data_IF_257003968215
#
_entry.id   IF_257003968215
#
_cell.length_a   1.000
_cell.length_b   1.000
_cell.length_c   1.000
_cell.angle_alpha   90.00
_cell.angle_beta   90.00
_cell.angle_gamma   90.00
#
_symmetry.space_group_name_H-M   'P 1'
#
loop_
_entity.id
_entity.type
_entity.pdbx_description
1 polymer ?
#
# COMPACT_ATOMS: atom_id res chain seq x y z
N UNK A 1 -22.82 1.86 -7.05
CA UNK A 1 -21.66 3.32 -7.28
C UNK A 1 -21.96 4.17 -6.37
N UNK A 2 -22.86 4.33 -5.62
CA UNK A 2 -23.29 5.55 -4.31
C UNK A 2 -22.69 4.95 -3.15
N UNK A 3 -21.97 4.41 -3.03
CA UNK A 3 -21.06 4.21 -1.36
C UNK A 3 -19.90 5.20 -0.65
N UNK A 4 -19.34 6.11 -1.53
CA UNK A 4 -18.11 6.86 -1.20
C UNK A 4 -18.42 8.09 -1.93
N UNK A 5 -19.21 8.88 -2.00
CA UNK A 5 -19.24 10.20 -2.79
C UNK A 5 -18.70 11.09 -1.56
N UNK A 6 -17.41 11.37 -1.95
CA UNK A 6 -16.49 12.40 -0.87
C UNK A 6 -16.50 13.59 -1.69
N UNK A 7 -16.76 14.58 -0.57
CA UNK A 7 -17.31 16.10 -1.41
C UNK A 7 -15.21 16.50 -1.03
N UNK A 8 -15.29 17.52 -2.10
CA UNK A 8 -13.57 17.87 -2.45
C UNK A 8 -13.62 19.55 -2.53
N UNK A 9 -12.85 19.75 -1.63
CA UNK A 9 -12.79 21.15 -1.28
C UNK A 9 -11.17 21.35 -1.90
N UNK A 10 -11.09 22.22 -3.01
CA UNK A 10 -9.70 22.98 -3.52
C UNK A 10 -8.83 23.04 -2.66
N UNK A 11 -8.63 23.93 -1.62
CA UNK A 11 -7.96 24.61 -0.86
C UNK A 11 -7.33 23.18 0.01
N UNK A 12 -8.29 21.61 0.10
CA UNK A 12 -7.27 20.69 0.76
C UNK A 12 -6.47 19.74 -0.32
N UNK A 13 -7.11 20.22 -1.64
CA UNK A 13 -6.36 19.54 -2.62
C UNK A 13 -4.65 20.08 -2.62
N UNK A 14 -4.58 21.82 -2.83
CA UNK A 14 -3.54 22.81 -2.90
C UNK A 14 -2.36 22.38 -1.52
N UNK A 15 -2.91 22.11 -0.48
CA UNK A 15 -2.22 21.68 1.05
C UNK A 15 -1.57 20.38 0.46
N UNK A 16 -2.65 19.20 0.24
CA UNK A 16 -2.25 18.07 0.06
C UNK A 16 -1.01 17.82 -0.74
N UNK A 17 -0.93 18.52 -2.06
CA UNK A 17 0.31 19.30 -3.10
C UNK A 17 1.06 19.62 -2.67
N UNK A 18 0.86 20.26 -1.79
CA UNK A 18 2.76 21.18 -1.01
C UNK A 18 3.10 20.19 -0.56
N UNK A 19 2.41 19.41 0.42
CA UNK A 19 2.74 18.47 1.31
C UNK A 19 3.61 16.90 0.47
N UNK A 20 2.99 16.73 -0.30
CA UNK A 20 3.90 15.99 -1.60
C UNK A 20 4.95 15.99 -2.01
N UNK A 21 5.00 17.64 -2.39
CA UNK A 21 6.22 18.16 -3.36
C UNK A 21 7.36 18.50 -1.91
N UNK A 22 7.09 18.57 -0.41
CA UNK A 22 7.93 18.81 0.31
C UNK A 22 8.41 17.49 0.66
N UNK A 23 7.79 16.55 0.51
CA UNK A 23 7.50 15.13 1.43
C UNK A 23 9.35 14.40 0.26
N UNK A 24 8.88 15.00 -0.98
CA UNK A 24 9.46 14.17 -2.12
C UNK A 24 10.94 14.89 -2.27
N UNK A 25 11.03 16.47 -2.06
CA UNK A 25 12.21 16.91 -1.70
C UNK A 25 13.30 15.83 -0.87
N UNK A 26 12.74 15.65 0.06
CA UNK A 26 13.72 14.65 1.10
C UNK A 26 14.03 13.19 0.73
N UNK A 27 12.72 12.61 -0.08
CA UNK A 27 13.55 11.43 -1.33
C UNK A 27 14.70 11.48 -2.06
N UNK A 28 14.60 12.95 -3.10
CA UNK A 28 15.56 13.30 -4.04
C UNK A 28 16.84 13.50 -3.28
N UNK A 29 16.84 14.13 -1.92
CA UNK A 29 17.97 14.01 -1.13
C UNK A 29 18.58 13.08 -0.43
N UNK A 30 17.71 12.15 -0.89
CA UNK A 30 18.17 10.08 -0.17
C UNK A 30 17.92 10.57 1.46
N UNK A 31 16.67 11.33 1.82
CA UNK A 31 16.49 11.44 3.10
C UNK A 31 15.17 10.60 3.74
N UNK A 32 15.98 9.34 3.31
CA UNK A 32 14.55 8.25 3.32
C UNK A 32 13.51 8.01 4.62
N UNK A 33 14.46 8.07 5.70
CA UNK A 33 14.18 8.36 6.92
C UNK A 33 13.63 9.22 7.32
N UNK A 34 13.62 10.30 7.06
CA UNK A 34 13.36 11.97 7.43
C UNK A 34 11.39 11.80 6.73
N UNK A 35 11.19 11.28 5.52
CA UNK A 35 9.51 11.38 5.40
C UNK A 35 9.09 10.68 6.11
N UNK A 36 7.69 11.07 6.18
CA UNK A 36 6.30 11.07 7.33
C UNK A 36 5.22 11.44 5.96
N UNK A 37 4.63 9.95 6.82
CA UNK A 37 2.82 10.19 6.76
C UNK A 37 2.49 10.98 7.36
N UNK A 38 1.98 12.14 6.35
CA UNK A 38 1.25 12.77 7.26
C UNK A 38 -0.23 13.05 6.61
N UNK A 39 -0.83 13.38 7.92
CA UNK A 39 -2.62 13.26 7.86
C UNK A 39 -3.03 14.72 8.12
N UNK A 40 -4.02 15.29 7.31
CA UNK A 40 -4.90 16.56 7.58
C UNK A 40 -6.24 16.13 9.00
N UNK A 41 -6.57 16.71 9.93
CA UNK A 41 -6.65 16.40 11.33
C UNK A 41 -7.72 17.50 11.60
N UNK A 42 -8.89 17.94 10.56
CA UNK A 42 -10.01 19.32 10.68
C UNK A 42 -10.43 19.64 12.15
N UNK A 43 -10.45 18.52 12.51
CA UNK A 43 -10.83 18.49 14.24
C UNK A 43 -10.08 18.76 15.17
N UNK A 44 -8.79 18.49 15.07
CA UNK A 44 -7.84 19.31 16.08
C UNK A 44 -7.42 20.25 15.89
N UNK A 45 -8.16 21.43 17.20
CA UNK A 45 -7.67 22.59 16.50
C UNK A 45 -6.07 23.43 17.01
N UNK A 46 -5.44 22.16 17.70
CA UNK A 46 -4.20 22.07 18.37
C UNK A 46 -3.30 21.60 17.54
N UNK A 47 -3.72 20.73 16.48
CA UNK A 47 -2.92 19.97 15.43
C UNK A 47 -3.51 19.87 14.16
N UNK A 48 -3.47 21.04 13.59
CA UNK A 48 -4.01 20.47 12.07
C UNK A 48 -3.51 19.22 11.34
N UNK A 49 -2.07 19.32 11.49
CA UNK A 49 -1.36 18.38 10.70
C UNK A 49 -0.42 17.43 11.40
N UNK A 50 -0.96 16.35 11.52
CA UNK A 50 -0.33 14.63 12.05
C UNK A 50 1.04 14.72 11.41
N UNK A 51 2.08 14.07 11.73
CA UNK A 51 3.19 13.18 10.84
C UNK A 51 3.36 11.92 11.88
N UNK A 52 3.82 10.56 11.21
CA UNK A 52 3.59 9.30 11.53
C UNK A 52 4.95 9.25 10.76
N UNK A 53 6.07 8.54 11.22
CA UNK A 53 6.74 7.47 10.77
C UNK A 53 6.15 6.10 9.84
N UNK A 54 6.87 5.87 8.54
CA UNK A 54 6.23 4.97 7.92
C UNK A 54 6.17 3.95 8.64
N UNK A 55 5.27 2.86 8.66
CA UNK A 55 5.62 1.44 8.70
C UNK A 55 6.58 0.42 7.94
N UNK A 56 7.41 -0.21 8.59
CA UNK A 56 8.38 -1.37 7.80
C UNK A 56 7.11 -2.61 6.81
N UNK A 57 7.45 -2.49 5.70
CA UNK A 57 7.08 -3.42 4.99
C UNK A 57 5.98 -4.48 5.65
N UNK A 58 5.07 -4.90 5.61
CA UNK A 58 4.08 -6.22 6.05
C UNK A 58 4.52 -7.47 5.90
N UNK A 59 5.28 -8.21 6.15
CA UNK A 59 6.10 -9.68 5.39
C UNK A 59 4.80 -10.65 5.66
N UNK A 60 3.58 -10.29 5.78
CA UNK A 60 2.41 -11.09 4.93
C UNK A 60 1.85 -10.41 3.82
N UNK A 61 2.22 -9.25 3.39
CA UNK A 61 1.89 -8.70 1.90
C UNK A 61 2.46 -9.72 0.44
N UNK A 62 1.43 -10.04 0.16
CA UNK A 62 1.40 -11.00 -0.72
C UNK A 62 1.72 -9.85 -2.46
N UNK A 63 1.91 -8.65 -2.07
CA UNK A 63 2.42 -8.28 -2.90
C UNK A 63 4.04 -7.84 -2.84
N UNK A 64 4.16 -7.34 -1.77
CA UNK A 64 5.87 -6.21 -1.48
C UNK A 64 6.57 -7.61 -0.76
N UNK A 65 5.75 -8.79 0.10
CA UNK A 65 7.09 -9.80 0.87
C UNK A 65 7.87 -10.58 -0.62
N UNK A 66 7.14 -10.80 -1.49
CA UNK A 66 7.52 -11.89 -2.64
C UNK A 66 9.19 -12.02 -2.77
N UNK A 67 9.59 -12.91 -3.01
CA UNK A 67 10.61 -13.10 -3.20
C UNK A 67 11.22 -13.19 -5.03
N UNK A 68 11.79 -12.09 -5.46
CA UNK A 68 12.27 -11.86 -7.05
C UNK A 68 12.91 -13.00 -7.79
N UNK A 69 12.80 -13.39 -8.80
CA UNK A 69 14.27 -14.19 -9.49
C UNK A 69 14.07 -13.90 -10.70
N UNK A 70 15.00 -14.64 -11.59
CA UNK A 70 14.81 -14.32 -13.13
C UNK A 70 15.22 -15.99 -13.65
N UNK A 71 14.63 -16.18 -14.78
CA UNK A 71 15.22 -17.54 -15.14
C UNK A 71 16.00 -17.38 -16.77
N UNK A 72 17.16 -17.79 -16.81
CA UNK A 72 17.14 -17.82 -18.66
C UNK A 72 16.22 -19.13 -19.30
N UNK A 73 15.57 -19.08 -20.16
CA UNK A 73 14.38 -20.26 -20.83
C UNK A 73 15.24 -20.31 -21.82
N UNK A 74 15.45 -21.58 -22.83
CA UNK A 74 15.45 -22.05 -24.33
C UNK A 74 13.51 -22.44 -24.82
N UNK A 75 12.93 -21.28 -24.90
CA UNK A 75 11.85 -21.53 -25.62
C UNK A 75 12.00 -22.97 -26.73
N UNK A 76 13.15 -23.11 -26.95
CA UNK A 76 12.45 -23.70 -28.33
C UNK A 76 12.41 -25.03 -27.74
N UNK A 77 12.65 -25.58 -26.51
CA UNK A 77 12.25 -27.01 -26.38
C UNK A 77 12.14 -26.64 -24.56
N UNK A 78 11.88 -26.30 -23.74
CA UNK A 78 11.80 -25.79 -22.70
C UNK A 78 10.42 -26.55 -22.55
N UNK A 79 10.11 -27.09 -21.24
CA UNK A 79 8.82 -27.37 -20.77
C UNK A 79 8.33 -26.87 -19.90
N UNK A 80 6.95 -27.23 -19.36
CA UNK A 80 6.93 -26.85 -18.06
C UNK A 80 7.93 -27.59 -16.73
N UNK A 81 7.95 -29.17 -17.02
CA UNK A 81 8.05 -29.92 -16.20
C UNK A 81 9.74 -29.60 -15.90
N UNK A 82 10.43 -28.58 -17.17
CA UNK A 82 11.97 -28.60 -16.63
C UNK A 82 11.45 -27.33 -15.48
N UNK A 83 11.04 -26.83 -16.03
CA UNK A 83 10.72 -25.44 -14.80
C UNK A 83 10.32 -25.78 -13.20
N UNK A 84 9.29 -26.52 -13.43
CA UNK A 84 8.69 -27.72 -12.19
C UNK A 84 10.17 -28.24 -11.34
N UNK A 85 10.54 -29.20 -11.94
CA UNK A 85 11.39 -29.94 -11.36
C UNK A 85 12.87 -29.45 -11.28
N UNK A 86 13.28 -28.76 -12.14
CA UNK A 86 14.55 -28.54 -12.48
C UNK A 86 14.68 -27.31 -11.70
N UNK A 87 14.04 -26.59 -11.93
CA UNK A 87 13.92 -25.01 -11.30
C UNK A 87 13.50 -25.00 -10.08
N UNK A 88 12.05 -25.21 -10.11
CA UNK A 88 11.91 -24.76 -8.46
C UNK A 88 11.65 -25.99 -7.65
N UNK A 89 11.58 -27.23 -8.01
CA UNK A 89 11.88 -28.28 -7.02
C UNK A 89 13.70 -28.38 -6.51
N UNK A 90 14.08 -28.08 -7.45
CA UNK A 90 15.74 -28.22 -7.55
C UNK A 90 16.62 -27.05 -6.84
N UNK A 91 16.39 -26.24 -7.72
CA UNK A 91 17.28 -24.69 -7.13
C UNK A 91 16.31 -23.64 -6.84
N UNK A 92 15.09 -23.64 -6.58
CA UNK A 92 14.71 -22.66 -5.59
C UNK A 92 14.08 -23.20 -4.13
N UNK A 93 14.40 -24.58 -4.33
CA UNK A 93 14.29 -25.73 -3.00
C UNK A 93 13.06 -26.06 -2.40
N UNK A 94 12.09 -26.06 -3.36
CA UNK A 94 10.92 -26.95 -2.55
C UNK A 94 10.78 -28.16 -2.95
N UNK A 95 12.03 -28.99 -3.33
CA UNK A 95 12.02 -30.30 -2.90
C UNK A 95 10.43 -31.05 -3.43
N UNK A 96 10.18 -31.42 -1.89
CA UNK A 96 8.82 -32.14 -1.73
C UNK A 96 7.72 -31.54 -1.36
N UNK A 97 7.94 -29.79 -1.14
CA UNK A 97 6.66 -29.63 -1.01
C UNK A 97 5.66 -29.23 -1.90
N UNK A 98 4.07 -29.07 -1.35
CA UNK A 98 2.99 -28.70 -2.36
C UNK A 98 2.98 -27.41 -2.85
N UNK A 99 3.05 -27.11 -4.03
CA UNK A 99 2.90 -25.81 -4.10
C UNK A 99 2.45 -25.69 -5.79
N UNK A 100 1.89 -23.99 -5.67
CA UNK A 100 0.91 -23.98 -7.32
C UNK A 100 1.79 -23.31 -7.81
N UNK A 101 1.61 -23.34 -9.21
CA UNK A 101 2.51 -22.29 -10.38
C UNK A 101 1.91 -21.46 -11.06
N UNK A 102 1.21 -20.44 -10.70
CA UNK A 102 0.58 -19.42 -11.36
C UNK A 102 0.76 -18.61 -12.95
N UNK A 103 0.37 -17.81 -13.86
CA UNK A 103 0.47 -17.20 -14.66
C UNK A 103 -0.49 -15.96 -14.60
N UNK A 104 -0.54 -15.01 -15.49
CA UNK A 104 -2.52 -14.12 -15.34
C UNK A 104 -3.36 -14.51 -16.11
N UNK A 105 -2.81 -16.04 -16.36
CA UNK A 105 -4.12 -16.81 -17.43
C UNK A 105 -4.56 -17.34 -16.34
N UNK A 106 -4.38 -17.98 -15.38
CA UNK A 106 -4.76 -18.52 -14.89
C UNK A 106 -3.69 -19.85 -13.90
N UNK A 107 -4.08 -21.30 -13.22
CA UNK A 107 -3.15 -22.06 -12.83
C UNK A 107 -2.66 -22.41 -14.38
N UNK A 108 -1.02 -23.35 -14.21
CA UNK A 108 -0.34 -23.69 -15.02
C UNK A 108 -0.14 -25.09 -14.36
N UNK A 109 0.52 -25.31 -12.98
CA UNK A 109 0.82 -26.44 -11.96
C UNK A 109 0.22 -26.28 -10.38
N UNK A 110 -0.32 -27.49 -10.46
CA UNK A 110 -0.76 -27.92 -8.90
C UNK A 110 -0.11 -29.42 -9.14
N UNK A 111 -0.27 -29.84 -7.55
CA UNK A 111 -0.40 -31.74 -7.55
C UNK A 111 -1.06 -31.99 -7.82
N UNK A 112 -2.23 -31.86 -8.13
CA UNK A 112 -3.61 -32.45 -8.94
C UNK A 112 -4.10 -32.14 -10.10
N UNK A 113 -3.55 -31.25 -10.96
CA UNK A 113 -3.38 -30.58 -12.13
C UNK A 113 -2.22 -30.74 -13.04
N UNK A 114 -1.58 -32.03 -13.05
CA UNK A 114 -0.17 -31.71 -13.53
C UNK A 114 -0.21 -32.62 -15.07
N UNK A 115 -0.99 -31.84 -16.01
CA UNK A 115 -1.35 -32.57 -17.39
C UNK A 115 -0.83 -31.24 -18.26
N UNK A 116 -0.25 -30.23 -17.92
CA UNK A 116 0.81 -29.56 -18.30
C UNK A 116 1.97 -29.71 -18.53
N UNK A 117 2.39 -30.69 -17.83
CA UNK A 117 3.97 -30.88 -17.53
C UNK A 117 4.64 -30.87 -18.70
N UNK A 118 4.29 -31.95 -19.49
CA UNK A 118 4.75 -32.14 -20.52
C UNK A 118 4.03 -31.17 -21.47
N UNK A 119 3.69 -30.17 -21.84
CA UNK A 119 3.94 -29.05 -23.48
C UNK A 119 4.82 -28.00 -23.10
N UNK A 120 4.97 -27.75 -23.72
CA UNK A 120 6.28 -26.63 -24.42
C UNK A 120 5.87 -25.30 -23.48
N UNK A 121 6.50 -24.47 -22.90
CA UNK A 121 6.39 -22.99 -22.29
C UNK A 121 5.52 -22.11 -23.14
N UNK A 122 5.86 -22.71 -24.33
CA UNK A 122 5.40 -21.81 -25.59
C UNK A 122 4.00 -21.81 -25.86
N UNK A 123 3.72 -23.04 -25.79
CA UNK A 123 2.24 -23.55 -25.52
C UNK A 123 1.14 -23.29 -24.49
N UNK A 124 1.90 -23.08 -23.34
CA UNK A 124 0.84 -22.39 -22.24
C UNK A 124 0.94 -20.62 -22.65
N UNK A 125 1.18 -20.09 -23.64
CA UNK A 125 1.59 -18.53 -23.68
C UNK A 125 2.39 -17.83 -22.69
N UNK A 126 3.57 -18.45 -22.36
CA UNK A 126 4.84 -18.35 -21.81
C UNK A 126 5.51 -17.97 -22.88
N UNK A 127 5.95 -16.49 -22.62
CA UNK A 127 6.90 -16.03 -23.81
C UNK A 127 8.09 -15.30 -22.72
N UNK A 128 9.09 -14.69 -23.32
CA UNK A 128 9.89 -13.25 -22.69
C UNK A 128 9.03 -12.44 -21.91
N UNK A 129 9.87 -11.77 -20.78
CA UNK A 129 8.81 -10.98 -19.82
C UNK A 129 7.32 -11.52 -19.67
N UNK A 130 6.92 -12.65 -19.45
CA UNK A 130 5.95 -13.38 -18.85
C UNK A 130 6.56 -13.91 -17.16
N UNK A 131 5.67 -13.36 -16.38
CA UNK A 131 6.27 -13.95 -14.78
C UNK A 131 5.35 -14.65 -14.70
N UNK A 132 5.30 -15.59 -13.16
CA UNK A 132 5.32 -17.06 -13.19
C UNK A 132 4.95 -16.68 -11.53
N UNK A 133 3.56 -17.06 -10.90
CA UNK A 133 4.17 -16.98 -9.18
C UNK A 133 3.66 -18.35 -8.79
N UNK A 134 5.01 -18.73 -7.98
CA UNK A 134 5.02 -19.69 -7.08
C UNK A 134 4.58 -19.76 -5.98
N UNK A 135 3.45 -20.35 -5.52
CA UNK A 135 2.50 -20.39 -4.12
C UNK A 135 2.82 -21.55 -3.28
N UNK A 136 3.54 -21.22 -2.40
CA UNK A 136 3.99 -22.41 -1.72
C UNK A 136 2.59 -22.80 -0.49
N UNK A 137 1.70 -23.85 -1.02
CA UNK A 137 0.78 -24.42 -0.51
C UNK A 137 0.54 -25.26 0.96
N UNK A 138 1.97 -25.18 1.46
CA UNK A 138 2.39 -26.38 2.52
C UNK A 138 2.06 -25.49 3.81
N UNK A 139 1.06 -26.18 4.95
CA UNK A 139 1.51 -25.71 6.32
C UNK A 139 2.36 -25.20 6.70
N UNK A 140 3.48 -26.08 6.75
CA UNK A 140 4.84 -26.09 7.58
C UNK A 140 5.62 -25.30 6.92
N UNK A 141 6.16 -24.00 7.27
CA UNK A 141 6.62 -23.16 7.40
C UNK A 141 6.76 -22.59 5.46
N UNK A 142 5.83 -22.21 4.91
CA UNK A 142 5.61 -21.95 3.80
C UNK A 142 6.55 -21.06 3.18
N UNK A 143 7.52 -20.78 2.03
CA UNK A 143 7.69 -19.64 1.41
C UNK A 143 6.80 -18.71 0.93
N UNK A 144 7.40 -17.26 1.29
CA UNK A 144 6.94 -16.51 0.48
C UNK A 144 6.45 -16.23 -1.26
N UNK A 145 5.45 -16.12 -1.56
CA UNK A 145 5.25 -16.05 -2.96
C UNK A 145 6.78 -16.12 -3.80
N UNK A 146 6.85 -16.79 -4.72
CA UNK A 146 7.91 -16.74 -5.23
C UNK A 146 7.70 -15.70 -6.82
N UNK A 147 7.91 -14.61 -7.14
CA UNK A 147 7.63 -14.53 -8.64
C UNK A 147 8.62 -14.49 -9.52
N UNK A 148 8.65 -15.68 -10.42
CA UNK A 148 10.04 -15.49 -11.65
C UNK A 148 9.80 -14.96 -12.45
N UNK A 149 10.72 -14.41 -13.22
CA UNK A 149 10.49 -13.35 -14.45
C UNK A 149 11.28 -14.20 -15.46
N UNK A 150 10.56 -14.80 -16.75
CA UNK A 150 11.00 -15.48 -17.82
C UNK A 150 11.76 -14.38 -18.80
N UNK A 151 13.09 -14.80 -18.87
CA UNK A 151 14.05 -14.74 -20.28
C UNK A 151 14.40 -15.18 -21.17
N UNK A 152 14.15 -14.98 -22.49
CA UNK A 152 14.31 -15.88 -23.63
C UNK A 152 16.18 -16.12 -23.56
N UNK A 153 16.36 -16.94 -23.40
CA UNK A 153 18.44 -17.28 -23.63
C UNK A 153 18.26 -16.88 -25.11
N UNK A 154 19.93 -15.79 -25.16
CA UNK A 154 19.88 -15.81 -26.57
C UNK A 154 21.13 -17.00 -27.54
N UNK A 155 22.00 -17.43 -26.70
CA UNK A 155 22.57 -18.86 -26.88
C UNK A 155 22.12 -19.82 -26.32
N UNK A 156 22.09 -20.90 -27.08
CA UNK A 156 21.67 -22.48 -27.07
C UNK A 156 22.20 -22.58 -25.44
N UNK A 157 21.10 -23.03 -24.13
CA UNK A 157 21.48 -24.24 -23.05
C UNK A 157 22.03 -24.97 -23.24
N UNK A 158 23.10 -25.32 -23.54
CA UNK A 158 23.43 -26.80 -23.88
C UNK A 158 23.63 -28.07 -22.65
N UNK A 159 23.21 -27.90 -21.18
CA UNK A 159 23.04 -29.06 -20.29
C UNK A 159 21.75 -28.93 -20.17
N UNK A 160 20.75 -27.85 -19.50
CA UNK A 160 19.73 -27.70 -19.38
C UNK A 160 18.19 -26.52 -20.13
N UNK A 161 17.42 -26.85 -19.95
CA UNK A 161 16.73 -26.15 -20.81
C UNK A 161 16.03 -24.68 -20.16
N UNK A 162 16.41 -25.39 -18.99
CA UNK A 162 15.73 -23.58 -17.71
C UNK A 162 17.12 -23.30 -17.02
N UNK A 163 17.45 -22.56 -16.55
CA UNK A 163 18.77 -21.83 -15.87
C UNK A 163 18.54 -20.68 -14.84
N UNK A 164 18.82 -20.88 -13.61
CA UNK A 164 18.67 -19.85 -12.86
C UNK A 164 19.83 -18.51 -13.21
N UNK A 165 19.68 -17.07 -13.18
CA UNK A 165 20.42 -16.48 -13.53
C UNK A 165 21.44 -16.31 -12.58
N UNK A 166 20.93 -16.68 -11.11
CA UNK A 166 21.97 -16.71 -9.52
C UNK A 166 22.46 -17.85 -9.60
N UNK A 167 23.14 -18.64 -10.57
CA UNK A 167 23.56 -20.21 -10.55
C UNK A 167 24.41 -20.64 -9.35
N UNK A 168 25.29 -19.67 -8.77
CA UNK A 168 26.11 -19.62 -8.11
C UNK A 168 25.80 -19.81 -5.88
N UNK A 169 24.74 -19.15 -5.93
CA UNK A 169 23.84 -18.76 -4.61
C UNK A 169 22.86 -19.66 -4.69
N UNK A 170 22.52 -20.22 -3.77
CA UNK A 170 21.52 -20.65 -3.09
C UNK A 170 20.48 -19.67 -2.70
N UNK A 171 19.50 -19.37 -3.49
CA UNK A 171 18.39 -18.14 -3.10
C UNK A 171 17.99 -18.64 -1.45
N UNK A 172 17.91 -17.72 -0.70
CA UNK A 172 17.43 -17.89 0.51
C UNK A 172 15.69 -17.02 0.48
N UNK A 173 14.84 -17.43 -0.25
CA UNK A 173 13.98 -17.37 0.19
C UNK A 173 12.77 -17.43 1.61
N UNK A 174 12.54 -15.98 1.80
CA UNK A 174 11.69 -15.71 2.90
C UNK A 174 11.00 -16.59 3.23
N UNK A 175 10.81 -17.16 4.32
CA UNK A 175 9.23 -17.65 5.36
C UNK A 175 8.24 -17.00 5.25
N UNK A 176 7.13 -17.38 5.46
CA UNK A 176 6.11 -16.57 5.78
C UNK A 176 6.04 -16.84 7.23
N UNK A 177 5.81 -15.40 7.63
CA UNK A 177 5.53 -15.46 9.22
C UNK A 177 4.47 -16.40 9.63
N UNK A 178 4.86 -17.25 10.38
CA UNK A 178 4.19 -18.29 11.42
C UNK A 178 2.97 -17.11 11.74
N UNK A 179 1.78 -17.67 11.67
CA UNK A 179 0.32 -17.07 11.42
C UNK A 179 -0.04 -17.65 13.10
N UNK A 180 0.31 -16.15 14.18
CA UNK A 180 0.09 -17.25 15.65
C UNK A 180 -1.68 -17.77 15.68
N UNK A 181 -1.75 -18.80 15.82
CA UNK A 181 -2.82 -19.25 15.70
C UNK A 181 -3.91 -18.78 17.37
N UNK A 182 -5.17 -18.14 16.57
CA UNK A 182 -5.71 -17.21 18.15
C UNK A 182 -6.03 -18.36 18.90
N UNK A 183 -5.71 -18.35 20.49
CA UNK A 183 -5.87 -19.57 20.94
C UNK A 183 -7.17 -19.65 21.06
N UNK A 184 -7.90 -21.09 21.05
CA UNK A 184 -9.40 -20.94 21.17
C UNK A 184 -9.95 -20.25 22.50
N UNK A 185 -10.36 -19.17 22.01
CA UNK A 185 -11.38 -18.87 23.04
C UNK A 185 -11.74 -19.74 24.29
N UNK A 186 -11.47 -19.26 24.88
CA UNK A 186 -12.41 -20.15 26.12
C UNK A 186 -13.93 -19.66 26.35
N UNK A 187 -14.55 -20.49 26.51
CA UNK A 187 -16.19 -19.89 26.21
C UNK A 187 -16.31 -19.59 27.96
N UNK A 188 -16.07 -17.83 27.82
CA UNK A 188 -16.82 -17.03 29.37
C UNK A 188 -17.77 -16.76 28.75
N UNK A 189 -18.88 -17.41 28.95
CA UNK A 189 -20.09 -16.93 29.62
C UNK A 189 -20.15 -15.86 30.06
N UNK A 190 -20.25 -14.51 30.32
CA UNK A 190 -21.55 -14.04 30.83
C UNK A 190 -22.09 -12.33 30.39
N UNK A 191 -23.77 -12.31 30.20
CA UNK A 191 -23.90 -10.82 29.32
C UNK A 191 -23.61 -9.96 30.64
N UNK A 192 -23.95 -8.85 30.11
CA UNK A 192 -24.34 -7.88 30.77
C UNK A 192 -25.20 -6.79 29.45
N UNK A 193 -25.93 -6.79 28.87
CA UNK A 193 -26.29 -5.79 28.07
C UNK A 193 -26.52 -4.39 28.83
N UNK A 194 -25.73 -3.48 29.00
CA UNK A 194 -25.90 -2.47 29.07
C UNK A 194 -25.76 -1.79 27.54
N UNK A 195 -26.96 -1.20 27.11
CA UNK A 195 -27.12 -0.45 26.40
C UNK A 195 -26.84 0.92 26.50
N UNK A 196 -25.85 1.64 26.07
CA UNK A 196 -25.57 2.96 26.43
C UNK A 196 -26.10 3.68 25.56
N UNK A 197 -27.27 4.61 26.32
CA UNK A 197 -27.28 5.65 26.26
C UNK A 197 -28.00 6.41 24.97
N UNK A 198 -29.19 6.22 24.85
CA UNK A 198 -30.17 7.19 23.94
C UNK A 198 -29.91 8.78 24.27
N UNK A 199 -29.57 9.85 23.90
CA UNK A 199 -29.27 11.08 24.39
C UNK A 199 -30.85 11.64 24.47
N UNK A 200 -31.81 11.73 25.21
CA UNK A 200 -33.47 12.68 25.21
C UNK A 200 -32.86 13.61 25.11
N UNK A 201 -32.68 14.47 24.34
CA UNK A 201 -32.90 15.78 24.49
C UNK A 201 -34.53 16.17 24.86
N UNK A 202 -34.37 16.58 25.86
CA UNK A 202 -35.54 17.18 26.53
C UNK A 202 -35.96 18.41 25.68
N UNK A 203 -37.48 18.33 25.62
CA UNK A 203 -37.97 19.71 24.74
C UNK A 203 -38.23 20.52 25.89
N UNK A 204 -38.00 21.56 26.09
CA UNK A 204 -38.36 22.72 26.87
C UNK A 204 -38.51 24.00 24.86
N UNK A 205 -39.71 23.89 25.23
CA UNK A 205 -40.10 25.27 24.34
C UNK A 205 -39.91 26.25 24.56
N UNK A 206 -39.10 27.20 24.17
CA UNK A 206 -39.51 28.87 23.44
C UNK A 206 -39.06 28.50 22.23
N UNK A 207 -39.56 29.40 20.84
CA UNK A 207 -39.52 29.67 20.05
C UNK A 207 -39.23 31.30 19.93
N UNK A 208 -38.50 31.82 18.92
CA UNK A 208 -38.78 32.52 17.79
C UNK A 208 -38.27 31.99 16.52
N UNK A 209 -38.92 31.93 15.57
CA UNK A 209 -38.48 32.22 13.90
C UNK A 209 -37.96 32.99 13.81
N UNK A 210 -36.19 32.91 12.85
CA UNK A 210 -35.57 33.86 11.59
C UNK A 210 -34.93 32.71 11.07
N UNK A 211 -35.61 32.99 9.76
CA UNK A 211 -35.80 32.40 8.72
C UNK A 211 -35.01 33.81 7.95
N UNK A 212 -33.36 33.57 7.38
CA UNK A 212 -32.12 34.51 7.09
C UNK A 212 -33.80 34.78 5.64
N UNK A 213 -33.98 35.60 5.11
CA UNK A 213 -34.15 35.79 3.35
C UNK A 213 -32.86 36.32 2.50
N UNK A 214 -33.03 35.95 1.22
CA UNK A 214 -31.84 36.44 0.71
C UNK A 214 -31.92 37.43 0.35
N UNK A 215 -30.85 38.47 0.04
CA UNK A 215 -31.21 40.09 -0.45
C UNK A 215 -30.93 39.91 -1.77
N UNK A 216 -32.29 40.13 -2.30
CA UNK A 216 -32.44 40.88 -3.78
C UNK A 216 -33.16 42.00 -3.90
N UNK A 217 -33.08 42.78 -4.64
CA UNK A 217 -34.10 44.02 -4.55
C UNK A 217 -33.70 44.95 -3.55
N UNK A 218 -33.91 46.65 -3.75
CA UNK A 218 -34.58 47.59 -3.33
C UNK A 218 -34.14 48.58 -2.61
N UNK A 219 -33.01 49.64 -3.46
CA UNK A 219 -32.85 51.08 -2.97
C UNK A 219 -32.90 52.15 -1.50
N UNK A 220 -31.53 52.26 -0.98
CA UNK A 220 -31.67 53.66 -0.37
C UNK A 220 -31.23 53.47 1.28
N UNK A 221 -30.75 54.43 1.99
CA UNK A 221 -29.26 53.94 2.39
C UNK A 221 -29.13 53.67 3.96
N UNK A 222 -28.51 52.92 4.33
CA UNK A 222 -28.09 53.30 6.16
C UNK A 222 -26.96 53.48 6.35
N UNK A 223 -26.90 54.46 7.22
CA UNK A 223 -25.15 54.89 7.34
C UNK A 223 -23.96 54.10 7.88
N UNK A 224 -22.72 53.80 7.25
CA UNK A 224 -21.69 53.22 7.73
C UNK A 224 -21.13 53.71 9.48
N UNK A 225 -21.20 52.68 10.08
CA UNK A 225 -20.55 52.90 11.14
C UNK A 225 -18.64 53.13 10.70
N UNK A 226 -18.49 54.47 11.31
CA UNK A 226 -16.71 54.26 10.95
C UNK A 226 -15.72 53.01 12.19
N UNK A 227 -15.54 52.29 11.33
CA UNK A 227 -13.87 51.95 11.90
C UNK A 227 -13.02 52.85 11.71
N UNK A 228 -12.29 52.26 12.90
CA UNK A 228 -11.53 53.09 13.73
C UNK A 228 -9.82 52.76 13.04
N UNK A 229 -9.30 54.00 11.94
CA UNK A 229 -7.94 53.46 11.50
C UNK A 229 -7.18 53.46 12.55
N UNK A 230 -6.28 52.29 13.06
CA UNK A 230 -4.83 52.59 13.41
C UNK A 230 -3.54 52.48 12.42
N UNK A 231 -3.11 54.24 12.58
CA UNK A 231 -1.87 53.87 11.24
C UNK A 231 -0.87 53.13 11.42
N UNK A 232 -0.40 53.03 10.00
CA UNK A 232 0.65 52.77 9.15
C UNK A 232 1.96 52.57 10.10
N UNK A 233 2.93 51.97 10.76
CA UNK A 233 4.57 52.42 10.77
C UNK A 233 5.77 50.84 10.03
N UNK A 234 5.68 50.98 8.96
CA UNK A 234 6.62 50.18 7.98
C UNK A 234 7.72 49.39 9.26
N UNK A 235 7.51 48.11 8.89
CA UNK A 235 8.83 47.25 9.25
C UNK A 235 8.71 45.79 8.49
N UNK A 236 9.41 45.10 7.84
CA UNK A 236 9.07 43.99 7.38
C UNK A 236 9.27 42.62 8.43
N UNK A 237 8.30 42.59 8.69
CA UNK A 237 8.29 41.26 9.79
C UNK A 237 8.19 40.02 9.20
N UNK A 238 9.43 39.09 9.05
CA UNK A 238 9.75 38.14 8.71
C UNK A 238 9.11 37.65 10.18
N UNK A 239 8.59 36.75 9.62
CA UNK A 239 7.79 34.79 10.82
C UNK A 239 8.68 33.99 11.28
N UNK A 240 9.61 34.01 11.70
CA UNK A 240 10.33 33.12 12.10
C UNK A 240 9.83 32.33 13.22
N UNK A 241 9.53 31.09 12.91
CA UNK A 241 9.18 29.88 13.25
C UNK A 241 10.11 29.48 13.91
N UNK A 242 10.08 29.10 15.39
CA UNK A 242 11.18 28.10 15.86
C UNK A 242 10.64 27.39 16.26
N UNK A 243 10.18 26.06 15.12
CA UNK A 243 9.96 24.76 15.57
C UNK A 243 10.67 23.92 16.22
N UNK A 244 11.43 23.77 17.40
CA UNK A 244 12.15 22.49 18.38
C UNK A 244 11.63 21.17 17.27
N UNK A 245 12.73 20.87 16.89
CA UNK A 245 13.39 19.71 16.58
C UNK A 245 12.39 18.06 16.42
N UNK A 246 10.60 18.75 16.71
CA UNK A 246 9.23 17.68 16.85
C UNK A 246 8.34 17.63 15.23
N UNK A 247 8.54 19.04 14.61
CA UNK A 247 7.62 19.92 13.77
C UNK A 247 7.24 18.89 12.82
N UNK A 248 6.04 18.69 12.10
CA UNK A 248 5.26 17.97 10.63
C UNK A 248 6.05 18.60 9.69
N UNK A 249 6.92 19.65 9.72
CA UNK A 249 7.49 20.43 8.49
C UNK A 249 8.88 20.92 9.42
N UNK A 250 9.83 20.20 9.07
CA UNK A 250 11.52 21.19 9.21
C UNK A 250 11.72 21.00 7.99
N UNK A 251 12.01 22.89 7.65
CA UNK A 251 12.70 22.78 6.33
C UNK A 251 13.96 23.58 7.02
N UNK A 252 15.63 22.75 6.94
CA UNK A 252 16.56 22.36 7.46
C UNK A 252 17.56 23.30 5.86
N UNK A 253 18.10 24.54 5.87
CA UNK A 253 18.96 25.08 4.61
C UNK A 253 20.18 24.09 4.49
#
# INVERSE_FOLDING_TARGET
MAGNIIPAIATTNAIVAGLCVLQSFKVLKGEYTNTKEVFISPHNPARLLNATKYRAPNPQCPVCSVYQTTVSVDMSRATLKDLVEDFVRLELGYGDKEFALNNDAGPLYDPDETENLSKKLSELGITEDTFLTVIDEDDDEPFVNVVISIQESKEPLEDKPVKGMTADQKPEIPRKPKKETPAPAAAESNGTSQQNGKHSLDVSDESPNLKRPRPDDGDEPIEAKKAKVATTSSSDDVVLVDDSTGGAIVIDD
#
